data_IF_003092752337
#
_entry.id   IF_003092752337
#
_cell.length_a   1.000
_cell.length_b   1.000
_cell.length_c   1.000
_cell.angle_alpha   90.00
_cell.angle_beta   90.00
_cell.angle_gamma   90.00
#
_symmetry.space_group_name_H-M   'P 1'
#
loop_
_entity.id
_entity.type
_entity.pdbx_description
1 polymer ?
#
# COMPACT_ATOMS: atom_id res chain seq x y z
N UNK A 1 -33.35 -16.03 0.20
CA UNK A 1 -33.42 -15.27 1.36
C UNK A 1 -32.34 -15.22 2.63
N UNK A 2 -31.17 -15.90 2.72
CA UNK A 2 -30.06 -15.63 2.96
C UNK A 2 -29.19 -14.15 3.13
N UNK A 3 -29.21 -13.32 1.88
CA UNK A 3 -29.31 -12.28 1.91
C UNK A 3 -29.62 -10.96 3.01
N UNK A 4 -30.71 -11.41 3.13
CA UNK A 4 -31.51 -10.42 3.56
C UNK A 4 -31.22 -10.63 5.40
N UNK A 5 -30.68 -11.75 5.67
CA UNK A 5 -30.26 -12.11 6.96
C UNK A 5 -29.31 -11.80 7.63
N UNK A 6 -28.07 -12.43 6.55
CA UNK A 6 -26.69 -11.38 6.39
C UNK A 6 -26.55 -9.93 6.40
N UNK A 7 -27.49 -9.28 5.63
CA UNK A 7 -27.41 -7.73 5.78
C UNK A 7 -27.87 -7.36 6.71
N UNK A 8 -28.91 -7.74 7.31
CA UNK A 8 -29.75 -7.12 8.60
C UNK A 8 -28.69 -7.72 10.07
N UNK A 9 -27.88 -8.88 9.70
CA UNK A 9 -27.06 -9.39 10.94
C UNK A 9 -25.77 -8.29 10.72
N UNK A 10 -25.21 -7.85 9.41
CA UNK A 10 -24.06 -6.66 9.64
C UNK A 10 -24.91 -5.43 9.79
N UNK A 11 -25.87 -4.78 9.98
CA UNK A 11 -26.06 -3.69 10.69
C UNK A 11 -26.74 -3.85 11.54
N UNK A 12 -26.49 -4.54 12.64
CA UNK A 12 -27.00 -5.07 14.22
C UNK A 12 -25.27 -4.62 14.47
N UNK A 13 -24.36 -5.01 13.75
CA UNK A 13 -22.80 -4.53 14.32
C UNK A 13 -22.22 -3.16 14.08
N UNK A 14 -23.09 -2.10 13.11
CA UNK A 14 -22.78 -1.18 13.47
C UNK A 14 -22.69 -0.75 15.11
N UNK A 15 -22.03 -0.38 15.97
CA UNK A 15 -22.08 0.05 16.98
C UNK A 15 -22.31 1.85 16.25
N UNK A 16 -23.36 2.54 17.16
CA UNK A 16 -23.36 3.70 16.64
C UNK A 16 -22.65 4.28 17.97
N UNK A 17 -21.71 5.33 17.48
CA UNK A 17 -20.93 6.35 18.29
C UNK A 17 -21.83 6.83 19.31
N UNK A 18 -21.77 7.07 20.64
CA UNK A 18 -22.69 7.44 21.64
C UNK A 18 -22.94 9.34 21.32
N UNK A 19 -24.18 9.42 21.06
CA UNK A 19 -24.50 10.82 21.12
C UNK A 19 -23.94 11.50 22.31
N UNK A 20 -23.05 12.77 21.67
CA UNK A 20 -22.36 13.79 22.64
C UNK A 20 -23.95 14.13 23.05
N UNK A 21 -24.17 14.46 24.16
CA UNK A 21 -25.10 15.32 25.33
C UNK A 21 -24.94 15.83 26.37
N UNK A 22 -24.88 16.46 27.09
CA UNK A 22 -24.50 17.28 28.53
C UNK A 22 -23.62 16.63 29.86
N UNK A 23 -22.55 17.42 29.53
CA UNK A 23 -21.97 17.95 30.24
C UNK A 23 -22.18 18.81 31.56
N UNK A 24 -23.37 17.98 32.60
CA UNK A 24 -23.27 18.43 33.69
C UNK A 24 -23.06 17.82 34.80
N UNK A 25 -22.53 18.11 35.87
CA UNK A 25 -22.92 18.19 37.33
C UNK A 25 -22.27 16.61 37.98
N UNK A 26 -21.04 16.55 38.67
CA UNK A 26 -20.53 16.39 40.15
C UNK A 26 -20.80 14.77 40.40
N UNK A 27 -19.74 14.35 41.04
CA UNK A 27 -19.39 13.59 42.21
C UNK A 27 -20.15 12.41 42.50
N UNK A 28 -19.95 10.77 42.60
CA UNK A 28 -19.72 10.27 43.77
C UNK A 28 -19.71 8.64 43.62
N UNK A 29 -18.39 8.17 44.29
CA UNK A 29 -18.62 6.86 45.04
C UNK A 29 -18.79 5.87 44.27
N UNK A 30 -17.43 5.05 43.83
CA UNK A 30 -17.30 3.65 43.73
C UNK A 30 -18.28 2.67 44.44
N UNK A 31 -18.75 2.15 44.65
CA UNK A 31 -19.76 0.88 44.81
C UNK A 31 -19.82 -0.20 43.69
N UNK A 32 -19.23 -1.37 44.04
CA UNK A 32 -18.86 -2.65 43.80
C UNK A 32 -20.32 -3.44 43.87
N UNK A 33 -20.84 -2.81 42.10
CA UNK A 33 -21.70 -3.42 41.84
C UNK A 33 -20.89 -5.11 41.38
N UNK A 34 -21.60 -5.72 41.65
CA UNK A 34 -21.55 -7.19 41.55
C UNK A 34 -22.28 -7.57 40.14
N UNK A 35 -21.47 -7.59 39.15
CA UNK A 35 -22.05 -8.11 37.81
C UNK A 35 -22.47 -9.11 37.85
N UNK A 36 -24.17 -9.20 37.87
CA UNK A 36 -25.12 -10.16 37.82
C UNK A 36 -24.46 -11.29 36.05
N UNK A 37 -24.84 -12.32 36.46
CA UNK A 37 -24.74 -13.15 35.42
C UNK A 37 -24.05 -12.75 34.05
N UNK A 38 -22.82 -13.57 33.48
CA UNK A 38 -22.12 -13.76 32.52
C UNK A 38 -23.48 -13.74 31.18
N UNK A 39 -23.73 -12.21 30.39
CA UNK A 39 -24.50 -12.58 29.19
C UNK A 39 -23.77 -13.34 28.54
N UNK A 40 -24.40 -14.83 27.97
CA UNK A 40 -23.96 -15.27 27.46
C UNK A 40 -23.62 -14.62 26.12
N UNK A 41 -22.43 -14.53 25.86
CA UNK A 41 -21.93 -14.08 24.72
C UNK A 41 -22.40 -15.15 23.65
N UNK A 42 -23.15 -14.78 22.41
CA UNK A 42 -23.72 -15.60 21.58
C UNK A 42 -23.05 -16.78 21.24
N UNK A 43 -23.70 -17.60 21.03
CA UNK A 43 -22.65 -19.11 20.72
C UNK A 43 -22.11 -19.17 19.39
N UNK A 44 -22.31 -18.18 18.62
CA UNK A 44 -21.45 -18.17 17.74
C UNK A 44 -19.94 -18.46 17.39
N UNK A 45 -19.11 -18.47 18.77
CA UNK A 45 -18.06 -19.08 18.94
C UNK A 45 -17.90 -20.76 18.30
N UNK A 46 -19.02 -21.22 17.88
CA UNK A 46 -19.05 -22.84 17.94
C UNK A 46 -19.08 -23.12 16.22
N UNK A 47 -19.16 -22.38 15.17
CA UNK A 47 -19.59 -22.28 13.87
C UNK A 47 -18.31 -23.13 13.27
N UNK A 48 -17.95 -24.41 12.53
CA UNK A 48 -16.89 -24.73 11.88
C UNK A 48 -15.99 -23.91 11.22
N UNK A 49 -14.52 -24.38 10.72
CA UNK A 49 -13.83 -23.59 10.46
C UNK A 49 -14.32 -23.35 8.56
N UNK A 50 -14.74 -24.21 7.83
CA UNK A 50 -15.74 -24.25 6.75
C UNK A 50 -16.64 -23.37 6.57
N UNK A 51 -17.38 -23.11 7.54
CA UNK A 51 -18.47 -22.17 7.81
C UNK A 51 -17.94 -20.94 7.88
N UNK A 52 -16.72 -20.42 8.29
CA UNK A 52 -16.48 -19.22 8.41
C UNK A 52 -15.93 -18.87 7.34
N UNK A 53 -14.84 -19.68 6.61
CA UNK A 53 -14.09 -19.37 4.95
C UNK A 53 -15.61 -19.16 4.78
N UNK A 54 -16.53 -20.01 4.24
CA UNK A 54 -18.09 -19.54 3.21
C UNK A 54 -18.70 -18.35 3.43
N UNK A 55 -18.57 -17.73 4.98
CA UNK A 55 -19.42 -16.06 5.36
C UNK A 55 -18.16 -15.28 4.91
N UNK A 56 -16.77 -15.37 4.90
CA UNK A 56 -16.15 -14.70 4.73
C UNK A 56 -15.54 -14.86 3.30
N UNK A 57 -15.84 -15.39 2.45
CA UNK A 57 -15.90 -15.40 0.86
C UNK A 57 -17.09 -14.83 0.43
N UNK A 58 -17.80 -14.16 0.77
CA UNK A 58 -19.14 -13.16 0.15
C UNK A 58 -18.99 -11.87 1.04
N UNK A 59 -17.70 -11.69 1.76
CA UNK A 59 -17.26 -10.44 2.16
C UNK A 59 -16.41 -9.87 1.28
N UNK A 60 -16.16 -8.46 1.29
CA UNK A 60 -15.60 -7.70 0.89
C UNK A 60 -14.03 -7.87 1.18
N UNK A 61 -12.95 -7.68 0.63
CA UNK A 61 -11.74 -7.50 1.54
C UNK A 61 -11.34 -6.87 3.12
N UNK A 62 -11.81 -5.65 2.76
CA UNK A 62 -12.46 -4.74 3.88
C UNK A 62 -12.83 -5.39 5.04
N UNK A 63 -13.93 -5.58 4.98
CA UNK A 63 -14.88 -6.63 5.62
C UNK A 63 -13.94 -7.50 6.93
N UNK A 64 -13.83 -8.64 5.71
CA UNK A 64 -12.99 -9.46 6.10
C UNK A 64 -12.09 -9.48 7.00
N UNK A 65 -10.75 -8.26 7.00
CA UNK A 65 -10.33 -8.18 7.63
C UNK A 65 -10.47 -7.42 8.62
N UNK A 66 -11.76 -6.60 8.92
CA UNK A 66 -12.69 -6.00 10.13
C UNK A 66 -12.95 -6.92 11.02
N UNK A 67 -13.42 -8.53 10.37
CA UNK A 67 -13.92 -9.38 11.31
C UNK A 67 -12.81 -10.04 12.07
N UNK A 68 -11.73 -9.99 12.07
CA UNK A 68 -10.10 -10.23 13.01
C UNK A 68 -10.61 -9.41 14.14
N UNK A 69 -11.40 -8.21 14.62
CA UNK A 69 -11.99 -7.51 15.83
C UNK A 69 -12.56 -8.28 16.38
N UNK A 70 -13.51 -9.19 15.76
CA UNK A 70 -14.42 -9.79 16.47
C UNK A 70 -14.28 -10.63 17.65
N UNK A 71 -13.37 -12.00 17.41
CA UNK A 71 -13.04 -12.92 18.26
C UNK A 71 -11.93 -13.44 17.25
N UNK A 72 -10.70 -14.27 18.49
CA UNK A 72 -9.69 -14.81 18.44
C UNK A 72 -9.68 -15.90 17.16
N UNK A 73 -11.06 -16.98 17.20
CA UNK A 73 -11.21 -17.66 16.59
C UNK A 73 -11.03 -16.99 14.55
N UNK A 74 -12.26 -15.87 14.48
CA UNK A 74 -12.36 -15.50 13.42
C UNK A 74 -11.09 -14.98 12.62
N UNK A 75 -10.30 -14.63 13.71
CA UNK A 75 -8.73 -13.71 13.34
C UNK A 75 -7.66 -14.77 12.96
N UNK A 76 -7.91 -16.61 13.59
CA UNK A 76 -7.05 -17.44 13.09
C UNK A 76 -7.84 -18.01 11.74
N UNK A 77 -8.81 -17.53 11.31
CA UNK A 77 -9.25 -17.83 10.27
C UNK A 77 -9.19 -16.85 9.26
N UNK A 78 -9.06 -15.56 9.33
CA UNK A 78 -8.59 -14.41 8.21
C UNK A 78 -7.16 -14.72 8.62
N UNK A 79 -6.45 -14.43 9.29
CA UNK A 79 -5.07 -14.45 9.37
C UNK A 79 -4.76 -16.05 8.68
N UNK A 80 -5.12 -17.13 8.69
CA UNK A 80 -4.65 -18.22 8.14
C UNK A 80 -5.15 -18.27 6.57
N UNK A 81 -6.11 -17.59 6.12
CA UNK A 81 -6.42 -17.23 5.00
C UNK A 81 -5.25 -15.81 4.18
N UNK A 82 -4.83 -15.43 4.31
CA UNK A 82 -4.11 -14.47 4.10
C UNK A 82 -3.19 -14.99 3.65
N UNK A 83 -2.34 -16.11 4.91
CA UNK A 83 -1.27 -16.94 4.89
C UNK A 83 -1.15 -17.14 3.22
N UNK A 84 -1.96 -17.40 2.71
CA UNK A 84 -2.16 -18.37 1.64
C UNK A 84 -2.18 -17.09 0.23
N UNK A 85 -2.06 -16.06 0.69
CA UNK A 85 -1.58 -14.86 -0.46
C UNK A 85 -0.01 -15.17 -0.56
N UNK A 86 0.32 -15.51 -2.04
CA UNK A 86 1.53 -16.15 -2.43
C UNK A 86 1.73 -14.35 -3.45
N UNK A 87 0.91 -13.85 -4.14
CA UNK A 87 1.37 -13.22 -5.34
C UNK A 87 0.49 -11.84 -4.16
N UNK A 88 1.36 -10.54 -4.72
CA UNK A 88 0.91 -9.35 -4.01
C UNK A 88 1.45 -8.24 -5.11
N UNK A 89 0.49 -7.80 -5.72
CA UNK A 89 0.48 -6.80 -6.50
C UNK A 89 0.31 -5.28 -5.76
N UNK A 90 1.04 -4.29 -5.57
CA UNK A 90 0.72 -2.71 -5.15
C UNK A 90 0.97 -1.83 -6.31
N UNK A 91 0.04 -1.53 -7.08
CA UNK A 91 0.39 -0.62 -8.02
C UNK A 91 -0.16 1.03 -7.83
N UNK A 92 -0.09 2.09 -8.82
CA UNK A 92 -0.40 3.09 -8.62
C UNK A 92 -0.74 3.72 -10.17
N UNK A 93 -2.44 3.77 -10.10
CA UNK A 93 -2.96 4.25 -11.40
C UNK A 93 -3.88 5.20 -10.85
N UNK A 94 -4.41 5.79 -12.57
CA UNK A 94 -5.52 6.48 -12.19
C UNK A 94 -6.74 5.09 -11.70
N UNK A 95 -7.59 5.22 -10.36
CA UNK A 95 -8.44 4.23 -10.19
C UNK A 95 -9.95 4.00 -10.54
N UNK A 96 -9.60 5.22 -11.37
CA UNK A 96 -11.18 5.54 -11.94
C UNK A 96 -11.49 4.48 -13.42
N UNK A 97 -10.46 4.32 -13.75
CA UNK A 97 -10.48 3.79 -15.09
C UNK A 97 -10.72 1.89 -15.04
N UNK A 98 -10.69 1.52 -13.51
CA UNK A 98 -10.77 0.40 -12.95
C UNK A 98 -11.86 0.32 -12.28
N UNK A 99 -11.83 1.12 -11.60
CA UNK A 99 -13.68 1.12 -11.09
C UNK A 99 -14.24 2.23 -10.96
N UNK A 100 -15.10 2.72 -11.37
CA UNK A 100 -15.48 4.45 -11.61
C UNK A 100 -15.84 4.81 -10.22
N UNK A 101 -16.22 6.19 -9.93
CA UNK A 101 -16.14 6.56 -8.84
C UNK A 101 -17.30 6.44 -8.10
N UNK A 102 -18.27 6.10 -8.87
CA UNK A 102 -19.52 6.25 -8.40
C UNK A 102 -20.30 4.85 -7.76
N UNK A 103 -18.96 3.36 -8.34
CA UNK A 103 -19.13 2.35 -7.94
C UNK A 103 -18.58 2.02 -6.64
N UNK A 104 -18.95 1.32 -5.05
CA UNK A 104 -18.45 0.91 -4.34
C UNK A 104 -17.58 -0.38 -4.13
N UNK A 105 -18.19 -1.37 -6.12
CA UNK A 105 -17.66 -2.25 -6.28
C UNK A 105 -18.25 -2.92 -7.01
N UNK A 106 -17.72 -3.70 -8.08
CA UNK A 106 -18.32 -4.27 -9.31
C UNK A 106 -18.24 -6.04 -8.61
N UNK A 107 -18.32 -6.78 -7.74
CA UNK A 107 -18.17 -7.61 -7.02
C UNK A 107 -16.70 -8.47 -7.38
N UNK A 108 -15.78 -7.50 -8.01
CA UNK A 108 -14.37 -7.98 -8.20
C UNK A 108 -12.96 -7.36 -7.60
N UNK A 109 -13.56 -6.06 -8.09
CA UNK A 109 -12.69 -4.50 -7.22
C UNK A 109 -13.65 -4.34 -6.39
N UNK A 110 -13.12 -3.82 -4.90
CA UNK A 110 -13.64 -2.81 -3.94
C UNK A 110 -13.38 -1.89 -3.53
N UNK A 111 -13.74 -0.98 -3.64
CA UNK A 111 -13.08 0.65 -3.47
C UNK A 111 -13.57 0.70 -2.10
N UNK A 112 -12.42 1.21 -1.18
CA UNK A 112 -12.36 1.19 0.26
C UNK A 112 -13.07 2.58 0.60
N UNK A 113 -14.23 2.30 1.43
CA UNK A 113 -15.28 3.25 2.17
C UNK A 113 -14.66 4.76 2.65
N UNK A 114 -13.47 4.73 3.09
CA UNK A 114 -12.72 5.85 3.72
C UNK A 114 -11.92 6.17 3.17
N UNK A 115 -11.49 5.61 2.15
CA UNK A 115 -10.35 6.43 1.31
C UNK A 115 -10.44 5.26 -0.13
N UNK A 116 -11.42 6.39 -0.95
CA UNK A 116 -12.24 5.72 -2.45
C UNK A 116 -10.88 5.83 -3.23
N UNK A 117 -9.90 6.10 -3.05
CA UNK A 117 -8.44 6.30 -3.92
C UNK A 117 -7.96 4.71 -4.08
N UNK A 118 -8.41 4.04 -2.68
CA UNK A 118 -7.75 2.42 -2.87
C UNK A 118 -8.56 1.58 -3.66
N UNK A 119 -8.43 0.67 -4.30
CA UNK A 119 -9.13 -0.15 -4.89
C UNK A 119 -8.39 -1.46 -4.80
N UNK A 120 -9.00 -2.40 -4.32
CA UNK A 120 -8.48 -3.94 -4.01
C UNK A 120 -9.27 -5.34 -4.44
N UNK A 121 -8.54 -5.86 -5.06
CA UNK A 121 -8.89 -6.81 -5.82
C UNK A 121 -8.17 -8.66 -5.12
N UNK A 122 -8.45 -9.20 -4.16
CA UNK A 122 -8.89 -10.26 -3.46
C UNK A 122 -9.19 -11.60 -4.02
N UNK A 123 -7.97 -12.44 -4.46
CA UNK A 123 -8.19 -13.94 -5.07
C UNK A 123 -8.02 -14.79 -3.88
N UNK A 124 -8.38 -15.70 -4.29
CA UNK A 124 -7.24 -17.42 -3.22
C UNK A 124 -6.06 -17.21 -2.60
N UNK A 125 -5.23 -16.59 -4.03
CA UNK A 125 -3.80 -17.04 -3.96
C UNK A 125 -2.86 -15.41 -4.04
N UNK A 126 -3.73 -14.30 -4.69
CA UNK A 126 -3.46 -12.96 -5.04
C UNK A 126 -4.14 -12.00 -4.46
N UNK A 127 -3.56 -10.69 -4.16
CA UNK A 127 -4.22 -9.66 -3.58
C UNK A 127 -3.23 -8.48 -4.43
N UNK A 128 -4.45 -7.75 -5.70
CA UNK A 128 -3.98 -6.47 -6.24
C UNK A 128 -4.60 -5.04 -5.17
N UNK A 129 -3.68 -4.87 -5.03
CA UNK A 129 -3.81 -3.09 -4.38
C UNK A 129 -3.82 -1.99 -5.23
N UNK A 130 -4.77 -1.31 -5.45
CA UNK A 130 -4.29 -0.13 -6.13
C UNK A 130 -5.03 1.13 -5.38
N UNK A 131 -3.99 2.12 -5.41
CA UNK A 131 -3.65 3.60 -4.99
C UNK A 131 -3.85 4.72 -6.42
N UNK A 132 -4.72 5.38 -6.24
CA UNK A 132 -5.15 6.35 -7.37
C UNK A 132 -3.84 7.73 -7.57
N UNK A 133 -3.70 8.28 -8.39
CA UNK A 133 -2.10 8.81 -9.00
C UNK A 133 -2.46 10.07 -7.95
N UNK A 134 -3.36 10.78 -7.70
CA UNK A 134 -3.58 11.94 -6.86
C UNK A 134 -4.24 11.53 -5.07
N UNK A 135 -2.95 9.97 -4.76
CA UNK A 135 -3.63 9.72 -3.49
C UNK A 135 -3.07 10.85 -2.32
N UNK A 136 -3.46 10.49 -1.19
CA UNK A 136 -3.36 11.92 -0.18
C UNK A 136 -1.81 11.44 0.73
N UNK A 137 -1.35 12.00 1.94
CA UNK A 137 -0.86 11.29 2.81
C UNK A 137 -1.59 10.67 3.80
N UNK A 138 -3.12 10.32 3.98
CA UNK A 138 -3.76 9.19 4.52
C UNK A 138 -3.74 7.80 3.81
N UNK A 139 -3.77 7.96 2.25
CA UNK A 139 -3.74 6.78 1.56
C UNK A 139 -2.87 5.95 1.57
N UNK A 140 -1.53 7.00 1.77
CA UNK A 140 -0.02 6.39 1.62
C UNK A 140 0.10 5.53 2.89
N UNK A 141 -0.04 6.38 4.22
CA UNK A 141 -0.40 5.40 5.48
C UNK A 141 -1.08 4.46 4.92
N UNK A 142 -2.44 3.82 4.45
CA UNK A 142 -3.13 2.91 4.66
C UNK A 142 -2.75 2.21 3.86
N UNK A 143 -1.73 2.54 2.78
CA UNK A 143 -1.20 1.43 1.60
C UNK A 143 -0.01 0.79 2.40
N UNK A 144 0.80 1.94 3.11
CA UNK A 144 1.70 1.29 4.09
C UNK A 144 1.66 -0.34 4.83
N UNK A 145 0.45 0.51 5.25
CA UNK A 145 -0.08 -0.60 6.40
C UNK A 145 -0.88 -2.05 5.67
N UNK A 146 -1.07 -2.09 4.60
CA UNK A 146 -1.76 -2.73 3.74
C UNK A 146 -0.33 -3.77 3.21
N UNK A 147 0.26 -2.97 2.94
CA UNK A 147 1.68 -3.99 2.48
C UNK A 147 2.27 -4.25 3.47
N UNK A 148 2.16 -4.08 4.82
CA UNK A 148 3.16 -4.58 6.06
C UNK A 148 1.87 -5.84 6.30
N UNK A 149 0.21 -5.45 6.34
CA UNK A 149 -0.21 -6.48 6.43
C UNK A 149 -0.49 -8.02 5.28
N UNK A 150 0.02 -8.00 3.74
CA UNK A 150 0.00 -8.89 2.98
C UNK A 150 0.86 -9.32 2.32
N UNK A 151 2.28 -8.63 2.66
CA UNK A 151 3.81 -8.25 2.35
C UNK A 151 4.40 -9.69 2.94
N UNK A 152 4.02 -10.02 4.34
CA UNK A 152 4.57 -10.76 5.08
C UNK A 152 4.63 -12.18 4.49
N UNK A 153 3.63 -12.78 3.84
CA UNK A 153 3.34 -14.17 3.19
C UNK A 153 3.89 -13.82 1.63
N UNK A 154 3.90 -12.97 1.02
CA UNK A 154 3.85 -12.81 -0.58
C UNK A 154 5.24 -13.57 -0.43
N UNK A 155 5.50 -14.24 -1.69
CA UNK A 155 6.62 -14.85 -2.44
C UNK A 155 6.91 -13.73 -3.64
N UNK A 156 5.84 -13.80 -4.28
CA UNK A 156 6.07 -12.79 -5.36
C UNK A 156 5.44 -11.45 -5.45
N UNK A 157 6.42 -10.29 -5.20
CA UNK A 157 5.77 -8.77 -4.84
C UNK A 157 5.87 -8.22 -6.10
N UNK A 158 4.84 -6.77 -6.64
CA UNK A 158 5.23 -6.17 -7.82
C UNK A 158 4.56 -4.91 -7.25
N UNK A 159 5.95 -4.09 -7.10
CA UNK A 159 5.78 -2.23 -6.92
C UNK A 159 5.96 -1.43 -7.60
N UNK A 160 5.08 -0.55 -8.10
CA UNK A 160 5.32 0.53 -8.70
C UNK A 160 6.69 1.30 -7.86
N UNK A 161 6.99 2.22 -8.55
CA UNK A 161 8.03 2.95 -7.72
C UNK A 161 7.90 4.04 -7.13
N UNK A 162 6.60 4.31 -6.95
CA UNK A 162 6.20 5.29 -5.94
C UNK A 162 6.02 4.73 -4.40
N UNK A 163 5.66 3.08 -4.52
CA UNK A 163 4.89 2.56 -3.58
C UNK A 163 6.53 2.24 -2.85
N UNK A 164 7.20 1.60 -3.73
CA UNK A 164 8.74 0.88 -3.55
C UNK A 164 9.18 1.91 -2.67
N UNK A 165 9.62 3.37 -3.02
CA UNK A 165 10.05 4.38 -2.48
C UNK A 165 9.39 4.93 -1.09
N UNK A 166 7.93 4.65 -1.08
CA UNK A 166 7.30 4.64 0.06
C UNK A 166 7.77 3.88 1.41
N UNK A 167 7.81 2.09 0.55
CA UNK A 167 8.38 1.32 1.61
C UNK A 167 9.96 1.40 1.74
N UNK A 168 10.55 1.76 1.17
CA UNK A 168 11.86 2.06 1.91
C UNK A 168 11.92 3.37 2.70
N UNK A 169 11.00 4.35 2.39
CA UNK A 169 11.14 5.69 3.34
C UNK A 169 10.65 5.01 4.54
N UNK A 170 9.38 4.15 4.84
CA UNK A 170 8.21 4.20 6.19
C UNK A 170 9.58 2.83 6.44
N UNK A 171 10.24 2.72 6.20
CA UNK A 171 11.88 1.61 6.88
C UNK A 171 12.22 2.23 7.71
N UNK A 172 12.73 3.89 7.32
CA UNK A 172 13.37 4.85 8.15
C UNK A 172 12.79 5.53 9.04
N UNK A 173 11.43 5.82 8.71
CA UNK A 173 10.68 6.69 9.43
C UNK A 173 9.05 6.07 9.70
N UNK A 174 8.68 6.63 10.70
CA UNK A 174 7.03 6.89 11.39
C UNK A 174 6.49 7.66 10.59
N UNK A 175 6.90 9.33 10.47
CA UNK A 175 6.82 10.31 9.84
C UNK A 175 6.39 10.09 8.55
N UNK A 176 5.52 8.96 7.81
CA UNK A 176 4.89 9.36 6.27
C UNK A 176 4.69 10.70 5.56
N UNK A 177 3.83 11.51 6.79
CA UNK A 177 3.75 12.87 6.41
C UNK A 177 5.10 13.93 5.58
N UNK A 178 5.40 13.84 6.42
CA UNK A 178 7.33 14.29 5.89
C UNK A 178 7.57 13.72 5.07
N UNK A 179 7.37 12.53 4.35
CA UNK A 179 7.88 11.77 3.57
C UNK A 179 7.12 12.43 2.56
N UNK A 180 6.28 12.39 2.38
CA UNK A 180 4.95 13.15 1.23
C UNK A 180 5.51 14.70 1.34
N UNK A 181 5.80 15.45 2.01
CA UNK A 181 6.07 16.53 2.20
C UNK A 181 7.17 16.79 1.37
N UNK A 182 8.33 15.90 1.59
CA UNK A 182 9.50 15.70 1.21
C UNK A 182 9.77 15.37 -0.81
N UNK A 183 9.06 14.42 -0.65
CA UNK A 183 8.16 13.93 -2.25
C UNK A 183 7.73 14.85 -3.35
N UNK A 184 6.94 15.74 -2.25
CA UNK A 184 6.41 17.34 -2.84
C UNK A 184 7.30 18.61 -3.35
N UNK A 185 8.18 18.12 -2.19
CA UNK A 185 9.42 19.70 -2.27
C UNK A 185 10.58 19.04 -3.37
N UNK A 186 10.53 17.40 -3.23
CA UNK A 186 11.50 17.02 -4.02
C UNK A 186 11.15 17.57 -5.72
N UNK A 187 10.33 17.61 -6.55
CA UNK A 187 9.39 18.36 -8.00
C UNK A 187 9.72 16.40 -8.89
N UNK A 188 9.33 15.68 -7.83
CA UNK A 188 9.23 14.58 -7.76
C UNK A 188 7.49 13.74 -8.15
N UNK A 189 6.35 14.94 -8.30
CA UNK A 189 5.09 14.06 -8.45
C UNK A 189 5.52 13.80 -9.71
N UNK A 190 4.55 12.57 -9.99
CA UNK A 190 4.72 11.52 -10.76
C UNK A 190 4.40 12.62 -11.96
N UNK A 191 4.47 12.37 -13.24
CA UNK A 191 3.60 12.88 -14.46
C UNK A 191 2.17 12.32 -13.98
N UNK A 192 0.91 13.12 -13.73
CA UNK A 192 -0.02 12.73 -13.81
C UNK A 192 -0.56 11.94 -14.90
N UNK A 193 -1.26 10.83 -14.67
CA UNK A 193 -1.60 9.69 -15.96
C UNK A 193 -2.19 10.22 -16.92
N UNK A 194 -1.84 11.02 -18.11
CA UNK A 194 -2.14 11.77 -19.26
C UNK A 194 -3.77 11.67 -19.66
N UNK A 195 -4.36 10.48 -19.16
CA UNK A 195 -5.68 10.01 -19.20
C UNK A 195 -6.59 10.88 -18.26
N UNK A 196 -6.62 11.03 -17.81
CA UNK A 196 -7.22 11.94 -16.50
C UNK A 196 -7.27 13.34 -16.79
N UNK A 197 -8.60 13.76 -17.18
CA UNK A 197 -9.12 15.48 -17.34
C UNK A 197 -8.44 16.08 -16.28
N UNK A 198 -7.58 17.07 -16.20
CA UNK A 198 -7.48 17.41 -15.02
C UNK A 198 -8.78 18.26 -14.37
N UNK A 199 -9.07 18.52 -12.72
CA UNK A 199 -9.99 19.01 -12.56
C UNK A 199 -10.32 20.34 -12.81
N UNK A 200 -11.30 20.53 -13.02
CA UNK A 200 -11.82 21.98 -13.79
C UNK A 200 -11.34 23.20 -12.59
N UNK A 201 -11.46 22.59 -11.60
CA UNK A 201 -10.99 24.02 -10.58
C UNK A 201 -9.21 24.14 -10.32
N UNK A 202 -8.41 23.56 -11.31
CA UNK A 202 -6.87 23.56 -11.09
C UNK A 202 -6.37 24.84 -12.54
N UNK A 203 -6.75 25.75 -12.38
CA UNK A 203 -6.00 27.04 -12.94
C UNK A 203 -4.60 26.26 -14.04
N UNK A 204 -4.58 27.29 -15.28
CA UNK A 204 -4.27 26.27 -16.34
C UNK A 204 -2.64 26.63 -16.35
N UNK A 205 -2.06 27.78 -15.36
CA UNK A 205 -0.86 27.98 -14.86
C UNK A 205 -0.26 27.24 -13.84
N UNK A 206 -1.26 26.55 -13.48
CA UNK A 206 -0.99 25.15 -12.33
C UNK A 206 -0.71 23.91 -12.88
N UNK A 207 -1.05 23.96 -14.08
CA UNK A 207 -0.55 22.60 -14.71
C UNK A 207 0.68 22.53 -15.04
N UNK A 208 1.44 21.59 -14.38
CA UNK A 208 2.76 20.87 -14.60
C UNK A 208 3.02 20.59 -16.02
N UNK A 209 3.98 21.72 -16.18
CA UNK A 209 4.51 22.01 -17.62
C UNK A 209 5.79 20.50 -17.60
N UNK A 210 5.33 19.76 -18.80
CA UNK A 210 6.27 18.47 -19.01
C UNK A 210 7.76 18.78 -18.51
N UNK A 211 7.81 17.72 -18.09
CA UNK A 211 9.29 17.01 -17.25
C UNK A 211 10.46 17.77 -18.06
N UNK A 212 10.31 18.06 -19.00
CA UNK A 212 11.63 18.24 -20.49
C UNK A 212 12.61 18.94 -19.72
N UNK A 213 12.51 19.98 -18.57
CA UNK A 213 13.73 20.80 -18.85
C UNK A 213 14.57 20.93 -17.05
N UNK A 214 14.15 19.78 -16.49
CA UNK A 214 15.28 19.89 -15.51
C UNK A 214 16.50 19.01 -15.71
N UNK A 215 17.71 20.09 -16.07
CA UNK A 215 19.21 19.92 -16.06
C UNK A 215 19.29 19.41 -15.00
N UNK A 216 20.69 18.74 -15.04
CA UNK A 216 21.32 18.29 -13.99
C UNK A 216 21.76 18.84 -12.54
N UNK A 217 21.10 19.46 -12.06
CA UNK A 217 21.14 20.71 -11.17
C UNK A 217 19.83 20.21 -10.34
N UNK A 218 19.57 20.10 -8.98
CA UNK A 218 20.86 19.72 -7.84
C UNK A 218 20.68 18.33 -7.29
N UNK A 219 21.46 17.28 -7.22
CA UNK A 219 22.20 16.09 -6.19
C UNK A 219 22.02 16.71 -4.50
N UNK A 220 22.36 18.14 -4.42
CA UNK A 220 22.38 18.54 -3.49
C UNK A 220 21.42 18.76 -2.64
N UNK A 221 20.04 18.90 -3.70
CA UNK A 221 18.76 19.47 -2.72
C UNK A 221 17.91 18.33 -1.79
N UNK A 222 18.45 16.88 -2.80
CA UNK A 222 17.93 16.01 -1.88
C UNK A 222 18.86 15.10 -0.78
N UNK A 223 19.31 16.23 -0.10
CA UNK A 223 20.77 15.73 1.13
C UNK A 223 19.74 16.23 2.43
N UNK A 224 18.49 16.80 1.91
CA UNK A 224 17.33 17.22 3.63
C UNK A 224 17.11 16.31 4.11
N UNK A 225 16.95 15.12 3.99
CA UNK A 225 16.22 14.13 4.37
C UNK A 225 16.74 13.69 5.55
N UNK A 226 16.13 13.98 6.50
CA UNK A 226 16.07 14.17 8.31
C UNK A 226 14.53 14.07 8.59
N UNK A 227 14.20 12.89 8.50
CA UNK A 227 12.87 12.51 9.27
C UNK A 227 12.55 12.61 10.57
N UNK A 228 11.89 13.33 10.91
CA UNK A 228 11.13 14.12 12.73
C UNK A 228 11.86 12.86 13.51
N UNK A 229 11.09 11.40 13.12
CA UNK A 229 11.16 10.33 13.41
C UNK A 229 12.03 9.35 12.86
N UNK A 230 12.53 8.20 13.69
CA UNK A 230 13.58 7.39 13.15
C UNK A 230 13.24 6.07 13.75
N UNK A 231 13.22 5.06 12.93
CA UNK A 231 12.94 3.63 13.11
C UNK A 231 13.61 2.80 13.14
N UNK A 232 13.83 2.11 14.41
CA UNK A 232 14.93 0.53 13.94
C UNK A 232 14.17 -0.12 13.44
N UNK A 233 15.11 -0.78 11.98
CA UNK A 233 14.14 -1.65 11.52
C UNK A 233 13.73 -2.75 12.20
N UNK A 234 12.39 -3.14 11.99
CA UNK A 234 11.71 -4.64 12.98
C UNK A 234 11.81 -5.53 11.88
N UNK A 235 12.99 -5.66 11.14
CA UNK A 235 12.84 -6.83 9.83
C UNK A 235 12.33 -6.56 8.45
N UNK A 236 12.75 -7.45 7.35
CA UNK A 236 12.43 -7.19 6.16
C UNK A 236 10.94 -7.51 5.76
N UNK A 237 10.14 -5.71 5.00
CA UNK A 237 9.01 -5.96 4.98
C UNK A 237 8.19 -7.24 3.91
N UNK A 238 9.39 -7.95 2.72
CA UNK A 238 8.38 -9.16 2.03
C UNK A 238 9.95 -10.41 2.75
N UNK A 239 9.47 -10.50 4.04
CA UNK A 239 10.81 -11.56 4.56
C UNK A 239 11.00 -13.14 3.55
N UNK A 240 9.46 -14.06 3.19
CA UNK A 240 9.02 -14.57 2.04
C UNK A 240 8.95 -14.48 0.63
N UNK A 241 9.38 -13.19 0.02
CA UNK A 241 9.66 -12.75 -1.01
C UNK A 241 10.45 -13.65 -1.97
N UNK A 242 10.45 -14.15 -2.98
CA UNK A 242 11.37 -14.94 -3.73
C UNK A 242 12.01 -13.91 -4.94
N UNK A 243 10.62 -13.46 -5.26
CA UNK A 243 10.87 -12.70 -6.62
C UNK A 243 10.08 -11.22 -6.60
N UNK A 244 10.98 -10.29 -6.57
CA UNK A 244 10.25 -8.68 -6.13
C UNK A 244 10.37 -7.93 -8.13
N UNK A 245 9.43 -7.27 -8.36
CA UNK A 245 9.35 -6.70 -9.05
C UNK A 245 9.12 -5.09 -8.89
N UNK A 246 9.91 -3.94 -9.45
CA UNK A 246 9.81 -2.45 -9.63
C UNK A 246 9.35 -2.30 -10.67
N UNK A 247 8.15 -1.66 -10.49
CA UNK A 247 7.70 -0.81 -12.24
C UNK A 247 8.01 0.53 -11.89
N UNK A 248 8.66 1.44 -12.90
CA UNK A 248 8.67 2.33 -13.33
C UNK A 248 8.55 2.81 -14.54
N UNK A 249 7.78 3.68 -14.87
CA UNK A 249 7.90 4.83 -16.17
C UNK A 249 9.40 5.78 -16.24
N UNK A 250 9.86 6.11 -17.27
CA UNK A 250 10.88 6.54 -17.53
C UNK A 250 11.06 7.78 -16.30
N UNK A 251 10.13 8.78 -16.17
CA UNK A 251 10.10 9.50 -15.70
C UNK A 251 10.49 8.77 -14.38
N UNK A 252 10.03 8.11 -13.43
CA UNK A 252 9.50 7.54 -12.18
C UNK A 252 11.33 7.12 -11.82
N UNK A 253 12.12 6.89 -12.78
CA UNK A 253 13.51 6.25 -12.76
C UNK A 253 14.20 7.28 -11.55
N UNK A 254 14.26 8.63 -11.64
CA UNK A 254 14.57 9.41 -10.71
C UNK A 254 14.01 9.35 -8.96
N UNK A 255 13.15 8.31 -9.11
CA UNK A 255 12.58 8.00 -7.30
C UNK A 255 13.57 6.98 -6.87
N UNK A 256 14.45 5.85 -7.69
CA UNK A 256 14.59 4.93 -7.37
C UNK A 256 16.07 5.12 -7.16
N UNK A 257 16.75 6.45 -7.35
CA UNK A 257 17.94 7.21 -7.18
C UNK A 257 17.63 7.95 -5.84
N UNK A 258 16.54 8.26 -5.02
CA UNK A 258 16.56 8.48 -3.61
C UNK A 258 16.44 7.04 -2.81
N UNK A 259 16.55 5.86 -3.18
CA UNK A 259 16.71 4.97 -2.32
C UNK A 259 17.78 4.74 -1.13
N UNK A 260 19.26 5.21 -1.81
CA UNK A 260 20.16 5.35 -1.01
C UNK A 260 20.19 6.92 0.43
N UNK A 261 18.76 7.32 -0.36
CA UNK A 261 19.12 8.53 0.91
C UNK A 261 17.94 8.14 1.98
N UNK A 262 17.40 7.51 1.94
CA UNK A 262 16.92 7.01 3.26
C UNK A 262 17.66 6.31 4.29
N UNK A 263 18.65 6.16 3.58
CA UNK A 263 19.62 5.14 4.66
C UNK A 263 19.04 3.90 5.25
N UNK A 264 18.16 3.50 4.43
CA UNK A 264 17.35 1.99 4.75
C UNK A 264 18.07 0.58 3.93
N UNK A 265 18.90 -0.72 4.16
CA UNK A 265 19.18 -0.85 3.06
C UNK A 265 18.56 -2.17 2.68
N UNK A 266 18.78 -2.54 1.47
CA UNK A 266 17.55 -3.72 1.00
C UNK A 266 17.55 -4.74 1.93
N UNK A 267 18.42 -5.17 1.91
CA UNK A 267 18.56 -6.58 3.06
C UNK A 267 17.97 -6.81 4.36
N UNK A 268 18.16 -5.61 5.27
CA UNK A 268 17.63 -5.28 6.75
C UNK A 268 16.08 -4.96 6.73
N UNK A 269 15.01 -4.33 5.17
CA UNK A 269 14.62 -3.38 5.44
C UNK A 269 13.10 -3.85 4.54
N UNK A 270 13.64 -4.36 3.37
CA UNK A 270 12.76 -4.85 2.40
C UNK A 270 12.60 -6.22 2.00
N UNK A 271 13.95 -6.88 2.09
CA UNK A 271 13.64 -8.38 1.67
C UNK A 271 14.89 -8.92 2.67
N UNK A 272 14.40 -10.52 2.22
CA UNK A 272 15.30 -11.27 3.06
C UNK A 272 16.09 -11.57 1.55
N UNK A 273 17.74 -10.98 1.79
CA UNK A 273 18.89 -11.60 0.47
C UNK A 273 18.85 -13.33 0.49
N UNK A 274 18.57 -14.13 1.54
CA UNK A 274 18.95 -15.75 1.49
C UNK A 274 17.59 -16.20 0.44
N UNK A 275 16.61 -15.48 0.54
CA UNK A 275 15.10 -16.05 -0.02
C UNK A 275 15.03 -15.18 -1.34
N UNK A 276 15.16 -14.32 -1.70
CA UNK A 276 15.90 -13.56 -2.82
C UNK A 276 16.29 -14.08 -3.89
N UNK A 277 15.46 -14.79 -5.13
CA UNK A 277 15.93 -15.56 -6.78
C UNK A 277 15.83 -13.83 -7.36
N UNK A 278 14.83 -13.69 -7.88
CA UNK A 278 14.62 -12.76 -9.04
C UNK A 278 14.46 -10.86 -7.78
N UNK A 279 15.63 -10.17 -8.61
CA UNK A 279 14.66 -8.46 -8.42
C UNK A 279 14.93 -7.87 -9.95
N UNK A 280 13.51 -7.57 -10.34
CA UNK A 280 13.46 -7.17 -11.69
C UNK A 280 13.14 -5.22 -11.50
N UNK A 281 13.98 -4.89 -12.65
CA UNK A 281 13.18 -3.36 -12.80
C UNK A 281 12.49 -3.38 -14.00
N UNK A 282 11.27 -3.37 -14.08
CA UNK A 282 10.71 -3.52 -15.34
C UNK A 282 10.45 -1.82 -15.86
N UNK A 283 10.92 -1.24 -16.82
CA UNK A 283 10.88 0.10 -17.28
C UNK A 283 9.79 0.25 -18.27
N UNK A 284 8.54 0.91 -18.19
CA UNK A 284 8.01 1.54 -19.31
C UNK A 284 8.36 2.39 -20.00
N UNK A 285 8.05 2.67 -21.78
CA UNK A 285 8.74 3.49 -22.33
C UNK A 285 7.65 3.87 -23.40
N UNK A 286 6.88 4.87 -22.91
CA UNK A 286 6.04 5.45 -23.57
C UNK A 286 5.71 6.09 -24.81
N UNK A 287 6.98 6.28 -25.14
CA UNK A 287 7.55 6.06 -26.12
C UNK A 287 7.58 5.22 -27.58
N UNK A 288 6.50 5.35 -28.66
CA UNK A 288 6.50 4.40 -29.76
C UNK A 288 8.14 4.05 -30.41
N UNK A 289 9.15 4.39 -29.49
CA UNK A 289 10.12 3.99 -30.40
C UNK A 289 11.20 3.38 -28.40
N UNK A 290 11.11 2.64 -28.62
CA UNK A 290 11.83 1.31 -27.56
C UNK A 290 13.43 1.53 -27.68
N UNK A 291 13.68 1.86 -28.57
CA UNK A 291 15.04 2.36 -28.54
C UNK A 291 15.63 3.91 -28.12
N UNK A 292 14.50 5.00 -28.23
CA UNK A 292 14.74 6.45 -26.92
C UNK A 292 14.63 6.03 -26.03
N UNK A 293 13.47 4.96 -25.23
CA UNK A 293 13.26 4.43 -24.06
C UNK A 293 14.78 4.56 -23.06
N UNK A 294 14.90 3.14 -23.72
CA UNK A 294 16.29 2.53 -23.87
C UNK A 294 17.47 3.46 -23.50
N UNK A 295 17.87 4.21 -24.64
CA UNK A 295 18.94 5.37 -24.21
C UNK A 295 18.75 6.12 -23.08
N UNK A 296 17.56 6.57 -22.93
CA UNK A 296 17.21 7.60 -21.71
C UNK A 296 17.35 7.08 -20.50
N UNK A 297 17.02 5.61 -20.55
CA UNK A 297 17.16 4.75 -18.95
C UNK A 297 18.48 4.48 -18.56
N UNK A 298 19.39 4.41 -20.11
CA UNK A 298 20.87 3.72 -20.13
C UNK A 298 21.74 5.22 -19.75
N UNK A 299 21.08 6.68 -19.76
CA UNK A 299 21.35 7.90 -19.51
C UNK A 299 21.38 8.31 -17.86
N UNK A 300 20.20 7.94 -17.55
CA UNK A 300 19.62 7.55 -15.85
C UNK A 300 20.94 6.69 -15.63
N UNK A 301 21.79 8.05 -14.81
CA UNK A 301 22.84 6.85 -13.80
C UNK A 301 21.90 6.28 -12.42
N UNK A 302 21.81 5.45 -12.58
CA UNK A 302 20.75 4.36 -11.64
C UNK A 302 22.32 3.57 -11.10
N UNK A 303 23.57 4.24 -11.21
CA UNK A 303 24.62 3.51 -10.33
C UNK A 303 23.78 3.93 -8.91
N UNK A 304 23.49 4.79 -8.25
CA UNK A 304 23.12 4.94 -6.84
C UNK A 304 22.00 3.66 -6.65
N UNK A 305 21.00 3.94 -7.41
CA UNK A 305 20.01 2.33 -7.05
C UNK A 305 20.90 0.85 -7.03
N UNK A 306 21.57 0.75 -8.18
CA UNK A 306 22.47 -0.20 -7.81
C UNK A 306 23.21 -0.76 -6.72
N UNK A 307 23.53 0.02 -6.52
CA UNK A 307 24.62 0.20 -5.25
C UNK A 307 23.79 -0.20 -4.37
N UNK A 308 22.71 0.12 -3.77
CA UNK A 308 21.45 0.00 -2.59
C UNK A 308 21.25 -0.68 -2.92
N UNK A 309 21.03 -1.96 -4.06
CA UNK A 309 20.13 -2.62 -4.30
C UNK A 309 21.21 -3.84 -4.25
N UNK A 310 22.75 -3.88 -3.75
CA UNK A 310 23.90 -4.72 -4.30
C UNK A 310 23.61 -5.39 -5.20
N UNK A 311 23.48 -4.70 -6.25
CA UNK A 311 23.45 -5.58 -7.93
C UNK A 311 24.49 -6.21 -8.05
N UNK A 312 25.79 -6.19 -7.46
CA UNK A 312 26.84 -6.81 -7.55
C UNK A 312 26.87 -8.28 -6.95
N UNK A 313 26.65 -8.02 -5.75
CA UNK A 313 26.05 -9.22 -5.14
C UNK A 313 24.89 -10.32 -5.62
N UNK A 314 23.77 -9.69 -6.22
CA UNK A 314 22.96 -10.12 -7.35
C UNK A 314 23.45 -10.94 -7.76
N UNK A 315 23.52 -10.29 -9.08
CA UNK A 315 24.44 -10.72 -10.29
C UNK A 315 23.21 -11.30 -10.98
N UNK A 316 23.37 -12.26 -11.83
CA UNK A 316 22.59 -12.90 -12.54
C UNK A 316 20.44 -12.93 -11.57
N UNK A 317 20.39 -12.63 -10.44
CA UNK A 317 19.20 -12.47 -10.03
C UNK A 317 18.69 -11.38 -9.97
N UNK A 318 19.34 -10.02 -10.50
CA UNK A 318 19.47 -8.74 -11.44
C UNK A 318 19.34 -8.71 -12.22
N UNK A 319 18.10 -8.15 -12.58
CA UNK A 319 17.22 -8.03 -14.27
C UNK A 319 16.64 -6.45 -14.77
N UNK A 320 16.96 -6.15 -15.81
CA UNK A 320 16.07 -4.92 -16.42
C UNK A 320 15.44 -5.14 -17.34
N UNK A 321 14.65 -4.59 -17.66
CA UNK A 321 13.42 -4.95 -18.71
C UNK A 321 12.63 -3.68 -19.35
N UNK A 322 12.62 -3.41 -20.06
CA UNK A 322 11.83 -2.08 -21.14
C UNK A 322 10.97 -3.06 -21.69
N UNK A 323 9.80 -1.93 -21.33
CA UNK A 323 8.60 -2.86 -22.07
C UNK A 323 8.15 -1.30 -22.56
#
# INVERSE_FOLDING_TARGET
MLNKQIVQFLSMMHIHPPSANNAAGSNSVIKKLKFGKKKSTPKFGNLPESVWDNILDNLSPFERVKMRRVNHKIKNVVDKRRKRVLYADFLRTDVDTILPAESSGDGDFFRLPKSPRIVVHEEARSILIIVDTHWTVSDAVKMMAAIRYYGVSAHTVTLDASLAELCVAAQSTNDISFWFAFQSASGTSDPVCQSSKSPSWVPDEFRVRSVQSYEQDQLTAYSQWAPRTQIIPVGPLFPKATEITIRASVPQLRRLRRFPVYRSPLHRSFIDFNNLHILRLVVSTNTSSGRKGRQVAQSLKLAPFLKWANAQRLAHRFSVQFV
#
